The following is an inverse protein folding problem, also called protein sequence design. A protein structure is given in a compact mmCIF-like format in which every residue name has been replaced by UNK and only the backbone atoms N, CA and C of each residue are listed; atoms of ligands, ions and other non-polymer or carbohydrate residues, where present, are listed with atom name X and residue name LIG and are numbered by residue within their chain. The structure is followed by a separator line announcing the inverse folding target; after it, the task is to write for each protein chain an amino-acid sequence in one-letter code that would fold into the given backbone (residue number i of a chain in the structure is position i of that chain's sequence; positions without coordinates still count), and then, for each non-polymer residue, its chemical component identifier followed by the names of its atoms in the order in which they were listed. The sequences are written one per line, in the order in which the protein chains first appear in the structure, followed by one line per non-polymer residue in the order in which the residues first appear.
data_IF_840042385880
#
_entry.id   IF_840042385880
#
_cell.length_a   1.000
_cell.length_b   1.000
_cell.length_c   1.000
_cell.angle_alpha   90.00
_cell.angle_beta   90.00
_cell.angle_gamma   90.00
#
_symmetry.space_group_name_H-M   'P 1'
#
loop_
_entity.id
_entity.type
_entity.pdbx_description
1 polymer ?
#
# COMPACT_ATOMS: atom_id res chain seq x y z
N UNK A 1 -35.51 25.42 15.15
CA UNK A 1 -34.42 25.52 15.02
C UNK A 1 -33.94 23.74 14.95
N UNK A 2 -33.67 23.69 13.55
CA UNK A 2 -33.23 22.21 13.41
C UNK A 2 -31.62 22.68 13.61
N UNK A 3 -30.84 21.86 15.01
CA UNK A 3 -29.42 21.99 15.29
C UNK A 3 -29.04 21.30 13.10
N UNK A 4 -28.15 21.75 12.71
CA UNK A 4 -27.96 21.12 11.75
C UNK A 4 -26.33 20.29 12.10
N UNK A 5 -26.94 19.08 12.07
CA UNK A 5 -25.37 18.21 12.37
C UNK A 5 -25.01 18.18 11.40
N UNK A 6 -23.57 18.90 11.63
CA UNK A 6 -22.52 18.81 10.88
C UNK A 6 -22.57 17.61 10.70
N UNK A 7 -21.57 16.89 9.65
CA UNK A 7 -21.39 15.50 9.48
C UNK A 7 -19.99 15.68 9.67
N UNK A 8 -19.94 14.31 11.03
CA UNK A 8 -18.69 13.57 11.12
C UNK A 8 -17.68 13.87 10.54
N UNK A 9 -16.20 14.04 10.40
CA UNK A 9 -15.44 13.98 10.07
C UNK A 9 -14.86 12.73 9.86
N UNK A 10 -14.44 12.53 8.62
CA UNK A 10 -13.32 11.00 8.22
C UNK A 10 -11.88 11.11 9.18
N UNK A 11 -12.06 10.26 10.44
CA UNK A 11 -10.63 10.25 10.69
C UNK A 11 -9.64 9.50 9.85
N UNK A 12 -8.39 10.22 9.85
CA UNK A 12 -7.43 9.41 8.87
C UNK A 12 -6.16 9.06 9.95
N UNK A 13 -5.33 7.95 9.60
CA UNK A 13 -4.50 7.92 10.72
C UNK A 13 -3.53 7.60 9.88
N UNK A 14 -1.92 8.12 9.73
CA UNK A 14 -1.17 7.57 8.88
C UNK A 14 -1.54 9.19 7.93
N UNK A 15 -0.31 10.17 8.01
CA UNK A 15 -0.20 11.03 6.91
C UNK A 15 0.90 11.03 6.57
N UNK A 16 1.57 9.98 5.85
CA UNK A 16 2.69 9.69 5.14
C UNK A 16 2.43 9.93 3.32
N UNK A 17 3.00 9.72 2.12
CA UNK A 17 3.00 9.42 1.10
C UNK A 17 1.10 9.15 0.96
N UNK A 18 1.25 7.99 1.39
CA UNK A 18 -0.35 7.58 1.04
C UNK A 18 -1.93 8.39 1.40
N UNK A 19 -1.42 8.11 2.91
CA UNK A 19 -2.59 9.02 3.64
C UNK A 19 -2.79 10.50 3.13
N UNK A 20 -1.72 11.28 3.04
CA UNK A 20 -1.95 12.71 2.21
C UNK A 20 -2.56 12.89 0.92
N UNK A 21 -2.49 11.22 0.03
CA UNK A 21 -3.00 11.28 -1.24
C UNK A 21 -4.39 10.98 -1.43
N UNK A 22 -5.17 10.21 -0.14
CA UNK A 22 -6.22 10.14 0.44
C UNK A 22 -7.08 11.35 0.94
N UNK A 23 -6.04 12.24 1.84
CA UNK A 23 -6.89 13.39 2.65
C UNK A 23 -7.28 14.04 1.08
N UNK A 24 -6.43 14.43 0.44
CA UNK A 24 -6.05 15.07 -0.29
C UNK A 24 -8.01 14.92 -1.18
N UNK A 25 -8.07 13.65 -1.56
CA UNK A 25 -9.30 13.22 -2.59
C UNK A 25 -10.53 13.56 -1.63
N UNK A 26 -10.43 12.95 -0.35
CA UNK A 26 -11.75 13.21 0.54
C UNK A 26 -11.87 14.49 0.55
N UNK A 27 -10.96 15.36 0.81
CA UNK A 27 -11.46 16.97 0.93
C UNK A 27 -12.21 17.35 -0.35
N UNK A 28 -11.55 17.08 -1.57
CA UNK A 28 -11.85 17.81 -3.07
C UNK A 28 -13.35 16.40 -3.50
N UNK A 29 -13.72 15.56 -2.61
CA UNK A 29 -14.76 15.24 -2.60
C UNK A 29 -15.95 15.87 -2.07
N UNK A 30 -15.90 17.06 -0.84
CA UNK A 30 -16.71 17.22 -0.05
C UNK A 30 -16.50 16.84 1.02
N UNK A 31 -15.72 16.23 1.93
CA UNK A 31 -15.40 15.14 3.46
C UNK A 31 -14.80 16.31 3.93
N UNK A 32 -15.05 16.49 4.81
CA UNK A 32 -14.31 17.23 6.44
C UNK A 32 -13.28 15.74 7.01
N UNK A 33 -12.17 16.10 7.09
CA UNK A 33 -10.90 14.98 7.18
C UNK A 33 -10.48 15.72 8.43
N UNK A 34 -10.05 14.64 9.48
CA UNK A 34 -9.53 15.12 10.85
C UNK A 34 -8.32 14.12 10.79
N UNK A 35 -7.37 14.36 11.08
CA UNK A 35 -6.30 13.58 10.82
C UNK A 35 -5.17 13.46 11.61
N UNK A 36 -4.09 12.11 12.17
CA UNK A 36 -2.92 12.42 13.12
C UNK A 36 -1.76 11.49 12.14
N UNK A 37 -0.74 11.76 12.43
CA UNK A 37 0.46 11.34 12.44
C UNK A 37 1.45 11.66 13.66
N UNK A 38 2.35 10.83 13.97
CA UNK A 38 3.59 10.25 14.67
C UNK A 38 4.38 11.95 14.31
N UNK A 39 4.63 11.76 12.97
CA UNK A 39 5.68 13.19 12.49
C UNK A 39 4.91 14.34 12.30
N UNK A 40 5.10 15.26 13.19
CA UNK A 40 4.61 16.76 13.20
C UNK A 40 4.76 17.53 11.65
N UNK A 41 5.81 16.58 11.21
CA UNK A 41 5.61 17.49 9.74
C UNK A 41 5.08 16.85 8.74
N UNK A 42 4.73 15.63 8.65
CA UNK A 42 3.24 14.84 7.82
C UNK A 42 2.29 15.89 8.55
N UNK A 43 2.18 16.06 9.72
CA UNK A 43 0.97 16.83 10.11
C UNK A 43 0.56 18.18 9.93
N UNK A 44 1.31 18.70 9.87
CA UNK A 44 1.89 20.16 9.61
C UNK A 44 1.72 20.57 7.58
N UNK A 45 1.93 19.59 7.30
CA UNK A 45 2.33 19.26 5.70
C UNK A 45 0.32 18.81 5.12
N UNK A 46 -0.20 18.06 6.09
CA UNK A 46 -1.42 18.21 5.70
C UNK A 46 -2.31 18.79 6.19
N UNK A 47 -1.98 20.17 7.17
CA UNK A 47 -2.68 21.17 7.90
C UNK A 47 -2.90 22.19 6.33
N UNK A 48 -1.91 22.17 6.20
CA UNK A 48 -1.47 23.14 4.77
C UNK A 48 -2.56 22.83 3.67
N UNK A 49 -3.04 21.69 3.31
CA UNK A 49 -3.70 21.46 2.40
C UNK A 49 -6.11 21.42 3.19
N UNK A 50 -6.30 21.58 4.17
CA UNK A 50 -7.35 21.63 4.51
C UNK A 50 -7.74 20.29 5.88
N UNK A 51 -6.62 19.70 6.13
CA UNK A 51 -7.05 17.92 6.98
C UNK A 51 -6.91 19.31 8.42
N UNK A 52 -8.24 18.65 9.37
CA UNK A 52 -8.22 19.40 11.18
C UNK A 52 -7.40 18.04 11.00
N UNK A 53 -6.24 18.73 12.00
CA UNK A 53 -5.49 17.90 12.90
C UNK A 53 -5.74 17.90 14.54
N UNK A 54 -6.24 16.61 14.62
CA UNK A 54 -6.11 16.14 16.20
C UNK A 54 -4.94 16.18 16.57
N UNK A 55 -5.23 16.13 17.91
CA UNK A 55 -4.33 16.38 19.29
C UNK A 55 -3.26 14.97 19.57
N UNK A 56 -3.68 13.79 19.28
CA UNK A 56 -3.64 12.40 19.53
C UNK A 56 -4.46 11.86 18.81
N UNK A 57 -4.54 10.64 18.54
CA UNK A 57 -4.91 9.32 17.52
C UNK A 57 -6.51 8.94 18.22
N UNK A 58 -6.48 9.44 19.53
CA UNK A 58 -7.58 8.87 19.99
C UNK A 58 -8.67 9.99 20.32
N UNK A 59 -8.53 11.51 20.12
CA UNK A 59 -9.23 12.67 19.65
C UNK A 59 -9.58 12.45 18.26
N UNK A 60 -8.67 12.04 17.06
CA UNK A 60 -9.55 11.36 15.94
C UNK A 60 -10.71 10.22 16.07
N UNK A 61 -9.98 9.38 17.15
CA UNK A 61 -11.14 7.95 17.20
C UNK A 61 -12.65 8.56 17.62
N UNK A 62 -12.10 9.29 18.92
CA UNK A 62 -13.63 9.77 19.68
C UNK A 62 -14.69 10.57 18.82
N UNK A 63 -13.63 11.07 17.55
CA UNK A 63 -15.21 12.22 17.30
C UNK A 63 -15.09 11.38 15.51
N UNK A 64 -14.87 10.54 15.31
CA UNK A 64 -15.26 9.68 13.93
C UNK A 64 -15.50 8.53 14.00
N UNK A 65 -16.70 8.39 13.32
CA UNK A 65 -17.58 6.96 13.14
C UNK A 65 -16.66 6.21 11.97
N UNK A 66 -16.03 6.88 11.21
CA UNK A 66 -15.59 5.93 9.93
C UNK A 66 -14.19 6.70 10.09
N UNK A 67 -13.06 5.32 9.98
CA UNK A 67 -11.74 6.23 9.76
C UNK A 67 -10.74 5.26 8.79
N UNK A 68 -9.74 5.92 8.29
CA UNK A 68 -9.11 5.01 7.61
C UNK A 68 -7.53 5.45 8.41
N UNK A 69 -7.06 4.01 8.05
CA UNK A 69 -5.57 3.69 8.64
C UNK A 69 -4.72 3.50 7.07
N UNK A 70 -3.56 4.39 7.37
CA UNK A 70 -2.65 4.33 6.18
C UNK A 70 -1.30 4.38 6.98
N UNK A 71 -0.80 2.92 7.66
CA UNK A 71 -0.05 2.55 7.94
C UNK A 71 1.17 1.85 7.28
N UNK A 72 2.53 1.59 8.03
CA UNK A 72 3.41 1.24 7.46
C UNK A 72 3.11 -0.63 7.30
N UNK A 73 2.86 -1.34 8.14
CA UNK A 73 2.47 -2.51 8.75
C UNK A 73 1.48 -2.84 9.46
N UNK A 74 0.91 -4.63 9.72
CA UNK A 74 0.25 -4.71 10.57
C UNK A 74 0.71 -4.44 12.28
N UNK A 75 2.14 -4.47 12.18
CA UNK A 75 2.65 -4.11 13.83
C UNK A 75 2.38 -2.67 13.80
N UNK A 76 2.60 -1.53 13.50
CA UNK A 76 2.06 -0.45 13.32
C UNK A 76 0.65 -0.24 13.94
N UNK A 77 -0.47 -1.03 13.12
CA UNK A 77 -2.00 -1.01 13.40
C UNK A 77 -2.27 -1.75 14.72
N UNK A 78 -1.30 -2.91 15.35
CA UNK A 78 -1.78 -2.88 16.61
C UNK A 78 -1.05 -2.12 17.66
N UNK A 79 -0.02 -1.86 17.32
CA UNK A 79 0.67 -0.96 18.14
C UNK A 79 -0.33 0.56 18.68
N UNK A 80 -0.98 1.07 17.53
CA UNK A 80 -2.08 2.16 17.35
C UNK A 80 -3.28 1.34 18.01
N UNK A 81 -3.80 0.68 17.79
CA UNK A 81 -5.34 0.02 18.54
C UNK A 81 -4.63 -0.47 19.64
N UNK A 82 -4.02 -1.71 20.07
CA UNK A 82 -3.49 -1.97 21.46
C UNK A 82 -2.31 -1.50 22.36
N UNK A 83 -1.48 -1.13 21.65
CA UNK A 83 -0.35 -0.86 22.40
C UNK A 83 -0.42 0.96 23.27
N UNK A 84 0.24 2.04 23.79
CA UNK A 84 0.32 2.91 24.26
C UNK A 84 -0.72 4.11 24.03
N UNK A 85 -0.70 4.36 22.28
CA UNK A 85 -1.29 5.04 22.15
C UNK A 85 -2.68 4.62 22.78
N UNK A 86 -3.64 3.42 22.48
CA UNK A 86 -4.83 3.04 22.85
C UNK A 86 -5.81 3.58 22.57
N UNK A 87 -5.85 3.39 20.92
CA UNK A 87 -6.75 3.91 20.29
C UNK A 87 -8.03 3.23 20.46
N UNK A 88 -8.16 2.01 20.50
CA UNK A 88 -9.49 0.85 21.37
C UNK A 88 -10.07 1.54 22.44
N UNK A 89 -9.61 2.18 23.19
CA UNK A 89 -10.20 2.82 24.57
C UNK A 89 -10.90 4.40 23.81
N UNK A 90 -10.72 5.03 22.70
CA UNK A 90 -11.12 6.17 22.26
C UNK A 90 -12.77 5.82 21.91
N UNK A 91 -12.52 4.56 21.10
CA UNK A 91 -13.33 4.24 19.78
C UNK A 91 -14.94 3.99 20.92
N UNK A 92 -15.86 4.30 19.22
CA UNK A 92 -17.19 4.36 19.89
C UNK A 92 -18.21 3.11 19.64
N UNK A 93 -18.67 2.70 19.77
CA UNK A 93 -19.11 1.27 19.16
C UNK A 93 -19.82 1.71 17.94
N UNK A 94 -20.21 0.63 17.13
CA UNK A 94 -20.40 1.31 15.52
C UNK A 94 -19.32 1.87 14.59
N UNK A 95 -17.99 2.42 15.47
CA UNK A 95 -17.30 2.70 14.29
C UNK A 95 -16.56 1.86 13.55
N UNK A 96 -16.34 1.70 12.25
CA UNK A 96 -15.87 1.20 11.51
C UNK A 96 -14.49 1.75 10.94
N UNK A 97 -13.19 0.88 11.30
CA UNK A 97 -12.46 1.42 11.16
C UNK A 97 -11.32 0.87 9.31
N UNK A 98 -11.11 1.13 8.73
CA UNK A 98 -10.97 0.85 7.05
C UNK A 98 -9.09 0.42 7.09
N UNK A 99 -8.83 -0.53 7.03
CA UNK A 99 -7.29 -0.87 6.92
C UNK A 99 -6.71 -0.50 5.41
N UNK A 100 -5.65 0.17 5.05
CA UNK A 100 -5.46 0.68 3.89
C UNK A 100 -3.87 0.33 3.51
N UNK A 101 -3.63 -0.47 4.72
CA UNK A 101 -2.12 -0.37 5.00
C UNK A 101 -1.69 -2.37 4.11
N UNK A 102 -0.35 -2.70 4.16
CA UNK A 102 -0.09 -3.33 3.54
C UNK A 102 0.18 -4.29 4.78
N UNK A 103 -0.34 -5.39 5.11
CA UNK A 103 0.11 -6.10 6.24
C UNK A 103 0.05 -8.15 6.09
N UNK A 104 0.04 -8.86 7.07
CA UNK A 104 -0.25 -9.98 7.37
C UNK A 104 -1.57 -10.32 7.09
N UNK A 105 -2.66 -11.10 6.22
CA UNK A 105 -4.13 -10.93 6.46
C UNK A 105 -4.99 -11.76 7.90
N UNK A 106 -3.91 -12.94 8.11
CA UNK A 106 -3.65 -13.31 9.84
C UNK A 106 -4.22 -12.56 10.64
N UNK A 107 -2.85 -11.52 10.45
CA UNK A 107 -2.85 -10.36 11.73
C UNK A 107 -4.31 -9.19 11.67
N UNK A 108 -4.50 -8.87 10.54
CA UNK A 108 -6.18 -8.68 10.16
C UNK A 108 -7.38 -9.02 10.96
N UNK A 109 -7.67 -10.09 10.59
CA UNK A 109 -8.28 -11.14 11.01
C UNK A 109 -8.53 -10.96 13.00
N UNK A 110 -7.62 -11.86 13.30
CA UNK A 110 -7.60 -11.24 14.26
C UNK A 110 -7.57 -10.31 15.08
N UNK A 111 -6.96 -8.94 14.73
CA UNK A 111 -7.79 -7.81 15.49
C UNK A 111 -9.09 -7.44 14.90
N UNK A 112 -9.10 -8.11 13.97
CA UNK A 112 -11.07 -8.12 13.82
C UNK A 112 -11.57 -8.40 14.93
N UNK A 113 -11.70 -9.68 14.89
CA UNK A 113 -12.22 -10.88 16.37
C UNK A 113 -12.39 -10.05 17.19
N UNK A 114 -10.89 -9.35 17.51
CA UNK A 114 -10.34 -8.82 19.30
C UNK A 114 -11.74 -7.87 19.19
N UNK A 115 -11.58 -6.51 18.12
CA UNK A 115 -12.87 -5.50 17.96
C UNK A 115 -14.28 -6.05 18.12
N UNK A 116 -14.22 -7.13 17.77
CA UNK A 116 -15.73 -7.24 17.05
C UNK A 116 -16.79 -7.08 18.67
N UNK A 117 -15.91 -7.56 19.89
CA UNK A 117 -17.12 -7.54 21.03
C UNK A 117 -16.71 -6.14 21.81
N UNK A 118 -16.49 -4.75 21.35
CA UNK A 118 -16.43 -3.89 21.50
C UNK A 118 -17.50 -2.84 20.26
N UNK A 119 -17.77 -3.40 19.52
CA UNK A 119 -18.78 -3.36 18.74
C UNK A 119 -18.14 -2.35 17.83
N UNK A 120 -16.86 -2.42 17.50
CA UNK A 120 -15.84 -1.56 16.37
C UNK A 120 -15.26 -3.11 15.67
N UNK A 121 -15.75 -2.19 13.99
CA UNK A 121 -15.49 -3.27 13.12
C UNK A 121 -14.53 -2.46 11.86
N UNK A 122 -13.58 -3.96 11.76
CA UNK A 122 -11.82 -3.67 11.12
C UNK A 122 -12.20 -4.63 10.02
N UNK A 123 -11.81 -3.58 8.89
CA UNK A 123 -11.71 -4.22 7.52
C UNK A 123 -10.61 -3.55 6.98
N UNK A 124 -10.34 -4.24 5.88
CA UNK A 124 -9.24 -3.96 5.12
C UNK A 124 -9.13 -3.63 3.59
N UNK A 125 -9.14 -2.34 3.15
CA UNK A 125 -9.13 -1.78 1.50
C UNK A 125 -7.68 -1.50 0.79
N UNK A 126 -6.98 -2.31 0.68
CA UNK A 126 -5.66 -2.69 0.28
C UNK A 126 -5.91 -1.70 -0.94
N UNK A 127 -5.08 -0.81 -1.40
CA UNK A 127 -4.87 -0.20 -2.27
C UNK A 127 -3.90 -0.66 -3.46
N UNK A 128 -4.72 -0.72 -4.34
CA UNK A 128 -3.40 -1.28 -5.92
C UNK A 128 -3.19 0.18 -6.65
N UNK A 129 -1.82 0.69 -6.87
CA UNK A 129 -1.72 2.07 -7.53
C UNK A 129 -0.38 2.30 -6.76
N UNK A 130 0.45 3.61 -7.02
CA UNK A 130 1.13 4.51 -6.09
C UNK A 130 0.70 5.28 -5.39
N UNK A 131 1.23 6.55 -4.98
CA UNK A 131 0.44 8.08 -4.13
C UNK A 131 0.26 8.66 -5.16
N UNK A 132 0.72 8.70 -6.59
CA UNK A 132 0.52 9.41 -7.84
C UNK A 132 -0.91 8.81 -8.11
N UNK A 133 -1.09 7.39 -8.54
CA UNK A 133 -2.54 6.85 -8.85
C UNK A 133 -3.94 7.29 -7.54
N UNK A 134 -3.38 6.88 -5.87
CA UNK A 134 -4.30 7.29 -5.78
C UNK A 134 -4.63 9.01 -5.47
N UNK A 135 -3.43 9.71 -5.63
CA UNK A 135 -3.85 10.93 -5.99
C UNK A 135 -4.94 11.59 -7.05
N UNK A 136 -4.56 10.56 -8.04
CA UNK A 136 -5.27 11.00 -9.53
C UNK A 136 -6.93 10.27 -9.45
N UNK A 137 -7.34 9.73 -8.18
CA UNK A 137 -8.51 8.87 -8.06
C UNK A 137 -8.31 7.47 -8.77
N UNK A 138 -7.15 6.79 -9.51
CA UNK A 138 -7.19 5.76 -10.07
C UNK A 138 -6.76 4.33 -9.50
N UNK A 139 -6.73 4.75 -8.52
CA UNK A 139 -6.75 3.31 -7.71
C UNK A 139 -7.43 2.43 -7.69
N UNK A 140 -7.34 1.12 -7.51
CA UNK A 140 -8.13 0.25 -7.61
C UNK A 140 -8.26 -0.37 -5.83
N UNK A 141 -9.15 -0.64 -4.84
CA UNK A 141 -9.32 -1.21 -3.72
C UNK A 141 -9.84 -2.17 -3.95
N UNK A 142 -9.11 -2.70 -2.69
CA UNK A 142 -9.22 -4.61 -2.58
C UNK A 142 -9.76 -4.75 -1.16
N UNK A 143 -10.98 -4.71 -1.45
CA UNK A 143 -12.03 -5.10 -0.16
C UNK A 143 -12.56 -6.18 0.99
N UNK A 144 -11.73 -6.36 1.82
CA UNK A 144 -12.20 -7.31 2.79
C UNK A 144 -13.25 -6.96 3.76
N UNK A 145 -14.86 -6.79 2.79
CA UNK A 145 -15.73 -6.53 2.91
C UNK A 145 -16.92 -7.32 1.71
N UNK A 146 -18.54 -7.55 2.38
CA UNK A 146 -19.62 -7.44 1.16
C UNK A 146 -19.38 -6.31 1.14
N UNK A 147 -20.31 -6.60 -0.17
CA UNK A 147 -20.83 -4.81 -0.98
C UNK A 147 -22.05 -4.18 -0.21
N UNK A 148 -23.16 -5.02 -0.36
CA UNK A 148 -23.79 -5.19 0.92
C UNK A 148 -23.73 -4.42 2.17
N UNK A 149 -22.40 -4.85 2.63
CA UNK A 149 -22.45 -3.83 3.98
C UNK A 149 -21.70 -2.24 3.61
N UNK A 150 -20.97 -2.20 2.48
CA UNK A 150 -20.15 -1.35 2.04
C UNK A 150 -20.72 0.16 2.71
N UNK A 151 -22.47 0.31 2.66
CA UNK A 151 -23.17 1.12 3.38
C UNK A 151 -22.37 2.72 3.21
N UNK A 152 -22.34 3.66 3.73
CA UNK A 152 -21.82 5.18 3.34
C UNK A 152 -20.23 4.95 3.39
N UNK A 153 -19.26 3.79 3.49
CA UNK A 153 -17.90 4.11 3.17
C UNK A 153 -17.72 3.45 2.08
N UNK A 154 -18.51 3.35 1.08
CA UNK A 154 -18.11 3.02 -0.33
C UNK A 154 -18.02 4.34 -1.19
N UNK A 155 -18.68 4.73 -0.61
CA UNK A 155 -18.85 6.45 -1.54
C UNK A 155 -17.36 6.86 -1.07
N UNK A 156 -16.78 6.68 -0.38
CA UNK A 156 -16.02 7.47 0.51
C UNK A 156 -14.48 7.06 -0.05
N UNK A 157 -14.63 5.34 -0.67
CA UNK A 157 -13.51 4.62 -1.26
C UNK A 157 -13.26 5.15 -2.66
N UNK A 158 -14.40 5.55 -3.53
CA UNK A 158 -14.99 6.40 -4.65
C UNK A 158 -14.07 7.53 -4.66
N UNK A 159 -13.67 8.08 -3.83
CA UNK A 159 -13.10 9.46 -4.06
C UNK A 159 -12.01 9.11 -4.25
N UNK A 160 -11.04 8.04 -4.38
CA UNK A 160 -9.41 7.90 -4.48
C UNK A 160 -8.92 6.40 -4.94
N UNK A 161 -10.30 5.65 -5.53
CA UNK A 161 -10.09 4.56 -6.26
C UNK A 161 -11.11 4.81 -7.10
N UNK A 162 -10.76 4.04 -8.64
CA UNK A 162 -12.25 4.20 -9.62
C UNK A 162 -12.63 3.18 -9.85
N UNK A 163 -11.89 1.37 -8.73
CA UNK A 163 -12.64 0.62 -9.03
C UNK A 163 -12.67 -0.32 -7.28
N UNK A 164 -14.11 -0.71 -6.92
CA UNK A 164 -13.67 -1.64 -5.77
C UNK A 164 -14.03 -2.98 -5.91
N UNK A 165 -13.07 -3.86 -5.26
CA UNK A 165 -13.61 -5.18 -5.51
C UNK A 165 -13.85 -5.62 -3.93
N UNK A 166 -15.08 -6.11 -3.97
CA UNK A 166 -15.89 -6.78 -2.65
C UNK A 166 -14.68 -7.54 -2.45
N UNK A 167 -14.33 -8.77 -1.68
CA UNK A 167 -13.92 -9.64 -1.89
C UNK A 167 -14.21 -10.88 0.01
N UNK A 168 -15.04 -10.27 0.43
CA UNK A 168 -15.86 -11.31 1.59
C UNK A 168 -15.26 -10.68 2.65
N UNK A 169 -14.94 -11.67 3.54
CA UNK A 169 -14.50 -11.70 5.09
C UNK A 169 -13.48 -10.47 5.23
N UNK A 170 -13.13 -9.99 6.26
CA UNK A 170 -11.78 -9.11 6.94
C UNK A 170 -10.86 -10.23 6.40
N UNK A 171 -10.00 -9.22 6.14
CA UNK A 171 -8.23 -10.14 5.12
C UNK A 171 -8.25 -10.75 4.06
N UNK A 172 -9.38 -11.02 3.48
CA UNK A 172 -9.31 -11.16 1.99
C UNK A 172 -9.15 -9.81 0.94
N UNK A 173 -9.01 -8.73 1.39
CA UNK A 173 -8.56 -7.70 0.53
C UNK A 173 -7.14 -7.74 0.53
N UNK A 174 -6.51 -7.88 1.56
CA UNK A 174 -4.68 -8.03 1.83
C UNK A 174 -4.57 -9.62 1.53
N UNK A 175 -5.16 -10.67 1.82
CA UNK A 175 -4.70 -11.71 0.46
C UNK A 175 -5.12 -11.37 -0.95
N UNK A 176 -5.95 -10.90 -1.80
CA UNK A 176 -5.54 -10.34 -2.88
C UNK A 176 -4.51 -9.37 -3.36
N UNK A 177 -4.51 -8.45 -2.39
CA UNK A 177 -3.34 -7.36 -2.60
C UNK A 177 -1.65 -8.23 -2.34
N UNK A 178 -1.81 -9.32 -1.86
CA UNK A 178 -0.55 -10.10 -2.00
C UNK A 178 -0.33 -10.31 -3.29
N UNK A 179 -1.29 -10.92 -4.01
CA UNK A 179 -1.23 -11.57 -5.16
C UNK A 179 -0.84 -10.47 -6.29
N UNK A 180 -1.43 -9.44 -6.21
CA UNK A 180 -1.36 -8.63 -6.82
C UNK A 180 0.03 -8.30 -6.98
N UNK A 181 0.34 -7.96 -5.57
CA UNK A 181 1.59 -7.54 -5.50
C UNK A 181 3.31 -8.44 -5.86
N UNK A 182 2.63 -9.56 -5.93
CA UNK A 182 3.31 -10.90 -6.65
C UNK A 182 3.64 -10.73 -8.14
N UNK A 183 2.58 -10.68 -8.90
CA UNK A 183 2.35 -10.63 -10.04
C UNK A 183 3.40 -9.27 -10.45
N UNK A 184 2.87 -8.26 -10.45
CA UNK A 184 3.83 -6.74 -9.88
C UNK A 184 4.89 -6.79 -9.74
N UNK A 185 5.30 -7.84 -8.88
CA UNK A 185 7.19 -7.82 -8.59
C UNK A 185 7.47 -8.74 -9.48
N UNK A 186 7.25 -9.80 -9.92
CA UNK A 186 7.46 -10.34 -10.99
C UNK A 186 7.51 -9.62 -12.27
N UNK A 187 6.70 -8.95 -12.82
CA UNK A 187 6.74 -8.60 -14.50
C UNK A 187 8.29 -7.41 -13.88
N UNK A 188 8.50 -7.01 -12.83
CA UNK A 188 9.05 -6.34 -13.02
C UNK A 188 10.51 -6.92 -12.82
N UNK A 189 11.00 -8.11 -12.22
CA UNK A 189 11.93 -8.81 -12.07
C UNK A 189 12.18 -9.63 -13.94
N UNK A 190 11.27 -9.86 -14.29
CA UNK A 190 11.19 -10.51 -15.96
C UNK A 190 11.55 -9.11 -16.22
N UNK A 191 11.40 -8.29 -16.52
CA UNK A 191 11.53 -6.98 -17.36
C UNK A 191 13.20 -6.62 -16.79
N UNK A 192 13.52 -7.01 -15.74
CA UNK A 192 14.86 -6.59 -15.30
C UNK A 192 15.96 -7.36 -15.50
N UNK A 193 15.73 -8.95 -15.85
CA UNK A 193 16.39 -9.62 -16.54
C UNK A 193 16.38 -10.07 -18.06
N UNK A 194 15.54 -9.74 -18.42
CA UNK A 194 15.40 -9.59 -20.17
C UNK A 194 16.29 -8.25 -20.85
N UNK A 195 16.23 -7.36 -20.15
CA UNK A 195 17.32 -6.11 -20.61
C UNK A 195 18.71 -6.75 -19.89
N UNK A 196 18.92 -6.95 -18.75
CA UNK A 196 20.08 -7.86 -17.95
C UNK A 196 20.66 -8.74 -19.30
N UNK A 197 19.85 -9.74 -19.54
CA UNK A 197 20.45 -10.13 -20.94
C UNK A 197 20.90 -9.94 -22.31
N UNK A 198 19.83 -8.89 -22.79
CA UNK A 198 20.03 -8.05 -24.00
C UNK A 198 21.44 -7.38 -24.13
N UNK A 199 21.45 -6.18 -22.99
CA UNK A 199 22.81 -5.85 -22.58
C UNK A 199 24.29 -6.59 -22.67
N UNK A 200 24.46 -7.70 -22.30
CA UNK A 200 25.06 -8.97 -22.29
C UNK A 200 24.95 -9.42 -23.95
N UNK A 201 24.23 -9.60 -24.78
CA UNK A 201 24.29 -9.32 -26.11
C UNK A 201 24.69 -8.46 -26.58
N UNK A 202 24.79 -7.10 -26.33
CA UNK A 202 24.81 -5.61 -26.83
C UNK A 202 23.93 -5.81 -27.77
N UNK A 203 22.65 -5.99 -28.01
CA UNK A 203 21.24 -5.50 -28.45
C UNK A 203 20.96 -3.94 -27.37
N UNK A 204 20.54 -3.09 -28.43
CA UNK A 204 20.20 -1.50 -27.90
C UNK A 204 18.95 -1.65 -27.10
N UNK A 205 19.16 -0.99 -26.01
CA UNK A 205 18.14 -1.21 -24.50
C UNK A 205 16.73 -0.95 -25.19
N UNK A 206 17.15 0.38 -25.40
CA UNK A 206 15.57 1.67 -25.83
C UNK A 206 14.61 0.55 -27.01
N UNK A 207 15.38 0.16 -27.93
CA UNK A 207 15.12 -0.61 -29.14
C UNK A 207 14.21 -1.78 -28.16
N UNK A 208 14.67 -2.41 -27.43
CA UNK A 208 14.18 -3.61 -26.54
C UNK A 208 13.33 -3.68 -25.97
N UNK A 209 13.38 -2.74 -25.46
CA UNK A 209 12.19 -1.67 -24.46
C UNK A 209 11.01 -1.72 -25.25
N UNK A 210 10.88 -1.04 -25.95
CA UNK A 210 9.75 -0.59 -27.45
C UNK A 210 9.42 -2.02 -27.62
N UNK A 211 10.33 -2.96 -28.31
CA UNK A 211 10.03 -4.22 -28.48
C UNK A 211 8.82 -5.16 -27.70
N UNK A 212 9.82 -4.90 -26.43
CA UNK A 212 9.18 -5.24 -25.21
C UNK A 212 7.54 -5.04 -25.37
N UNK A 213 7.27 -3.71 -25.29
CA UNK A 213 6.01 -2.83 -25.10
C UNK A 213 5.05 -3.20 -25.95
N UNK A 214 5.55 -3.37 -27.73
CA UNK A 214 4.14 -3.63 -27.98
C UNK A 214 3.70 -4.88 -28.63
N UNK A 215 4.16 -5.79 -28.13
CA UNK A 215 3.91 -7.32 -28.02
C UNK A 215 3.33 -7.50 -26.77
N UNK A 216 3.10 -9.28 -27.19
CA UNK A 216 2.16 -9.81 -26.09
C UNK A 216 2.91 -9.49 -24.86
N UNK A 217 4.00 -9.99 -24.79
CA UNK A 217 5.38 -9.50 -23.51
C UNK A 217 4.83 -8.03 -22.60
N UNK A 218 3.67 -7.08 -23.18
CA UNK A 218 3.32 -6.20 -22.32
C UNK A 218 2.97 -6.35 -21.24
N UNK A 219 3.97 -5.30 -19.69
CA UNK A 219 3.05 -5.31 -18.82
C UNK A 219 3.73 -3.68 -18.03
N UNK A 220 2.44 -2.71 -18.13
CA UNK A 220 2.17 -1.60 -17.13
C UNK A 220 3.72 -1.23 -16.31
N UNK A 221 4.28 -2.11 -15.78
CA UNK A 221 5.94 -2.07 -15.30
C UNK A 221 6.83 -1.73 -16.35
N UNK A 222 6.42 -2.28 -17.13
CA UNK A 222 7.55 -1.46 -18.73
C UNK A 222 7.37 -0.13 -18.94
N UNK A 223 6.68 0.58 -19.02
CA UNK A 223 5.67 1.88 -18.89
C UNK A 223 6.53 2.86 -17.25
N UNK A 224 6.46 2.56 -16.77
CA UNK A 224 7.37 2.58 -15.35
C UNK A 224 8.40 2.79 -14.78
N UNK A 225 8.72 1.50 -15.26
CA UNK A 225 10.35 1.02 -14.51
C UNK A 225 11.23 0.66 -15.66
N UNK A 226 10.98 0.22 -16.76
CA UNK A 226 11.88 0.76 -18.12
C UNK A 226 12.54 1.58 -18.45
N UNK A 227 12.00 2.95 -18.21
CA UNK A 227 12.89 3.77 -18.32
C UNK A 227 13.87 4.34 -17.34
N UNK A 228 12.93 4.12 -16.24
CA UNK A 228 14.18 4.09 -15.07
C UNK A 228 15.50 3.45 -14.95
N UNK A 229 15.25 1.94 -15.15
CA UNK A 229 15.98 0.77 -15.45
C UNK A 229 17.28 1.42 -16.85
N UNK A 230 17.36 1.53 -17.74
CA UNK A 230 17.54 2.00 -18.72
C UNK A 230 18.38 3.25 -18.37
N UNK A 231 18.04 4.28 -17.71
CA UNK A 231 18.82 5.85 -17.22
C UNK A 231 19.54 5.07 -15.64
N UNK A 232 19.09 4.18 -15.52
CA UNK A 232 19.58 4.35 -14.03
C UNK A 232 19.34 5.19 -12.83
N UNK A 233 18.17 5.88 -13.63
CA UNK A 233 17.77 6.89 -12.36
C UNK A 233 16.63 6.35 -11.50
N UNK A 234 17.08 5.98 -10.10
CA UNK A 234 16.62 5.24 -8.99
C UNK A 234 16.48 6.11 -7.88
N UNK A 235 16.62 7.68 -7.78
CA UNK A 235 16.20 8.41 -7.11
C UNK A 235 15.72 9.37 -7.60
N UNK A 236 14.40 10.58 -7.22
CA UNK A 236 14.12 10.04 -5.90
C UNK A 236 13.14 9.24 -6.09
N UNK A 237 12.72 7.74 -5.20
CA UNK A 237 12.12 6.70 -4.97
C UNK A 237 11.05 6.97 -5.89
N UNK A 238 10.10 6.19 -6.18
CA UNK A 238 8.50 6.19 -6.20
C UNK A 238 8.11 5.16 -5.46
N UNK A 239 8.52 4.25 -5.41
CA UNK A 239 8.70 3.22 -4.51
C UNK A 239 10.22 2.46 -3.98
N UNK A 240 10.64 2.63 -2.65
CA UNK A 240 11.31 2.12 -2.14
C UNK A 240 11.95 0.26 -2.30
N UNK A 241 13.04 -0.37 -2.50
CA UNK A 241 13.52 -1.52 -3.11
C UNK A 241 13.13 -2.32 -1.38
N UNK A 242 13.60 -1.81 -0.50
CA UNK A 242 13.01 -2.21 1.11
C UNK A 242 11.78 -2.41 1.67
N UNK A 243 11.09 -1.23 0.97
CA UNK A 243 9.61 -1.45 1.41
C UNK A 243 9.10 -2.91 0.22
N UNK A 244 9.62 -2.94 -1.03
CA UNK A 244 9.30 -4.15 -1.73
C UNK A 244 9.01 -5.27 -1.33
N UNK A 245 10.56 -5.33 -1.02
CA UNK A 245 11.11 -6.37 -0.07
C UNK A 245 10.36 -6.87 0.95
N UNK A 246 9.47 -6.17 2.11
CA UNK A 246 8.95 -6.31 3.02
C UNK A 246 7.46 -7.34 2.39
N UNK A 247 7.23 -6.69 1.25
CA UNK A 247 5.98 -7.17 0.92
C UNK A 247 6.12 -8.89 0.14
N UNK A 248 7.34 -8.75 -0.82
CA UNK A 248 7.72 -10.22 -1.31
C UNK A 248 7.62 -10.99 -0.24
N UNK A 249 8.62 -10.95 1.19
CA UNK A 249 8.67 -11.61 2.47
C UNK A 249 7.14 -11.87 3.58
N UNK A 250 5.88 -10.95 2.69
CA UNK A 250 4.86 -11.44 3.42
C UNK A 250 4.39 -12.41 2.49
N UNK A 251 4.23 -12.03 1.21
CA UNK A 251 4.05 -13.57 0.10
C UNK A 251 4.70 -14.28 0.43
N UNK A 252 5.93 -14.62 0.93
CA UNK A 252 6.72 -15.98 0.84
C UNK A 252 6.21 -16.60 2.18
N UNK A 253 6.10 -15.93 3.54
CA UNK A 253 5.35 -16.56 4.88
C UNK A 253 3.94 -16.89 4.52
N UNK A 254 3.07 -16.14 3.56
CA UNK A 254 1.51 -16.61 3.97
C UNK A 254 1.32 -17.55 2.70
N UNK A 255 2.57 -17.83 1.41
CA UNK A 255 2.19 -19.38 0.72
C UNK A 255 2.86 -20.26 1.80
N UNK A 256 3.80 -19.84 2.56
CA UNK A 256 3.90 -20.90 3.53
C UNK A 256 2.81 -21.73 4.28
N UNK A 257 1.78 -20.39 4.92
CA UNK A 257 0.75 -20.95 5.68
C UNK A 257 -0.03 -21.30 4.63
N UNK A 258 -0.34 -21.19 3.86
CA UNK A 258 -1.07 -22.14 2.83
C UNK A 258 -0.56 -23.71 2.29
N UNK A 259 1.01 -23.97 2.66
CA UNK A 259 1.59 -25.04 1.76
C UNK A 259 1.27 -24.54 0.19
N UNK A 260 1.13 -23.51 -0.21
CA UNK A 260 1.61 -23.25 -1.66
C UNK A 260 3.12 -22.85 -2.06
N UNK A 261 3.42 -23.30 -3.25
CA UNK A 261 4.77 -22.98 -3.61
C UNK A 261 4.89 -21.72 -4.65
N UNK A 262 5.96 -20.95 -4.34
CA UNK A 262 6.17 -19.73 -4.68
C UNK A 262 7.74 -20.04 -5.59
N UNK A 263 8.28 -20.75 -6.17
CA UNK A 263 9.30 -20.48 -6.19
C UNK A 263 10.17 -19.70 -7.01
N UNK A 264 9.55 -18.79 -8.23
CA UNK A 264 9.67 -17.72 -8.82
C UNK A 264 9.90 -16.20 -7.82
N UNK A 265 9.07 -16.45 -6.50
CA UNK A 265 9.33 -15.47 -5.88
C UNK A 265 9.99 -15.58 -4.54
N UNK A 266 10.51 -16.93 -4.12
CA UNK A 266 11.52 -16.97 -3.64
C UNK A 266 13.09 -16.57 -4.31
N UNK A 267 13.28 -16.98 -5.73
CA UNK A 267 14.50 -16.38 -6.22
C UNK A 267 14.30 -15.01 -6.05
N UNK A 268 13.23 -14.18 -6.49
CA UNK A 268 12.85 -12.73 -6.21
C UNK A 268 13.51 -12.32 -4.71
N UNK A 269 13.17 -12.80 -4.17
CA UNK A 269 13.36 -12.51 -2.59
C UNK A 269 14.70 -12.33 -2.48
N UNK A 270 15.14 -13.52 -2.81
CA UNK A 270 17.00 -13.97 -2.34
C UNK A 270 17.93 -12.63 -3.39
N UNK A 271 17.12 -12.06 -4.52
CA UNK A 271 18.10 -11.13 -5.43
C UNK A 271 17.99 -9.83 -4.63
N UNK A 272 16.63 -9.41 -4.12
CA UNK A 272 16.00 -8.16 -3.25
C UNK A 272 16.93 -8.18 -2.10
N UNK A 273 17.50 -9.41 -1.81
CA UNK A 273 18.70 -9.51 -0.40
C UNK A 273 19.54 -9.03 -0.63
N UNK A 274 20.07 -9.86 -1.64
CA UNK A 274 21.65 -9.31 -2.38
C UNK A 274 21.38 -7.79 -2.37
N UNK A 275 20.84 -7.34 -2.94
CA UNK A 275 20.53 -5.87 -3.43
C UNK A 275 20.66 -4.76 -2.04
N UNK A 276 19.68 -5.35 -1.16
CA UNK A 276 19.17 -4.59 -0.08
C UNK A 276 21.39 -4.73 0.90
N UNK A 277 21.78 -6.25 0.94
CA UNK A 277 22.70 -6.08 1.83
C UNK A 277 23.99 -4.82 0.83
N UNK A 278 23.89 -5.03 -0.15
CA UNK A 278 24.78 -4.26 -1.05
C UNK A 278 24.77 -2.42 -0.98
N UNK A 279 23.53 -1.87 -0.04
CA UNK A 279 22.89 -0.95 0.48
C UNK A 279 22.19 0.04 -0.31
N UNK A 280 21.51 -0.71 -1.16
CA UNK A 280 20.82 -0.26 -2.29
C UNK A 280 19.29 0.16 -2.07
N UNK A 281 19.00 -0.68 -0.51
CA UNK A 281 17.33 -0.76 -0.13
C UNK A 281 16.54 0.69 -0.04
N UNK A 282 16.92 1.67 0.06
CA UNK A 282 16.53 2.66 -0.04
C UNK A 282 16.29 3.92 -1.79
N UNK A 283 16.79 3.17 -2.95
CA UNK A 283 16.66 3.23 -4.28
C UNK A 283 15.08 2.87 -4.61
N UNK A 284 14.77 3.24 -5.73
CA UNK A 284 13.34 2.89 -6.29
C UNK A 284 13.67 1.25 -6.64
N UNK A 285 12.34 0.77 -6.13
CA UNK A 285 12.81 -1.00 -6.65
C UNK A 285 12.91 -1.31 -8.24
N UNK A 286 13.15 -0.09 -9.11
CA UNK A 286 13.79 -0.67 -10.92
C UNK A 286 15.28 -1.14 -10.42
N UNK A 287 15.46 -0.64 -8.77
CA UNK A 287 16.67 -0.74 -8.79
C UNK A 287 16.95 -2.10 -9.10
N UNK A 288 16.21 -3.53 -8.65
CA UNK A 288 16.50 -4.55 -9.18
C UNK A 288 17.28 -5.06 -10.52
N UNK A 289 17.34 -4.58 -11.28
CA UNK A 289 18.08 -4.16 -12.27
C UNK A 289 19.52 -4.52 -12.12
N UNK A 290 19.82 -3.63 -11.02
CA UNK A 290 21.25 -3.93 -10.83
C UNK A 290 21.59 -5.38 -10.15
N UNK A 291 20.92 -6.31 -9.82
CA UNK A 291 21.37 -7.68 -9.91
C UNK A 291 21.91 -8.86 -10.83
N UNK A 292 21.69 -7.74 -12.10
CA UNK A 292 22.17 -8.05 -13.44
C UNK A 292 23.43 -7.48 -13.67
N UNK A 293 24.36 -6.09 -13.14
CA UNK A 293 25.41 -5.88 -13.18
C UNK A 293 26.15 -6.34 -11.98
N UNK A 294 26.19 -7.07 -11.10
CA UNK A 294 26.73 -7.76 -9.63
C UNK A 294 27.55 -8.62 -10.89
N UNK A 295 28.61 -8.84 -11.03
CA UNK A 295 29.32 -9.75 -11.87
C UNK A 295 29.37 -11.02 -10.16
N UNK A 296 29.39 -11.65 -10.25
CA UNK A 296 29.53 -12.54 -9.00
C UNK A 296 30.77 -12.82 -9.61
N UNK A 297 32.10 -12.20 -8.82
CA UNK A 297 33.59 -12.90 -9.08
C UNK A 297 33.76 -13.82 -9.51
N UNK A 298 33.92 -14.49 -10.77
CA UNK A 298 34.51 -15.61 -11.25
C UNK A 298 35.53 -16.29 -10.51
N UNK A 299 35.40 -17.31 -9.33
CA UNK A 299 36.77 -17.81 -8.89
C UNK A 299 37.94 -18.03 -9.85
#
# INVERSE_FOLDING_TARGET
MQASTEAEPIGLIGLGLVGKSIARRLLQAGHKVLGFDLSKEACRAAEGFGVGIGVDAREVGARSGVMLLSLFDSASRRSLLFGEQNLLGALRPGTTLIDTSTGRPSDLTEDHERLAPGGIRLIDAALSGSSKVIADGQAIALVGDRSADAGTYGHMLSAFSKAQYFLGAPGRGLEAKLVVNLVFGLNRLALAEALGLARQANLDLGLMLEILRSGETYSRVMEVKGPMMLRAAYEPPVARLGQHFKDVELIRHWAQDLGARVPVTDTHAHLLQELIDAGFGDLDNAAIFKAYDLRKGRP
#
